data_IF_488128345625
#
_entry.id   IF_488128345625
#
_cell.length_a   1.000
_cell.length_b   1.000
_cell.length_c   1.000
_cell.angle_alpha   90.00
_cell.angle_beta   90.00
_cell.angle_gamma   90.00
#
_symmetry.space_group_name_H-M   'P 1'
#
loop_
_entity.id
_entity.type
_entity.pdbx_description
1 polymer ?
#
# COMPACT_ATOMS: atom_id res chain seq x y z
N UNK A 1 122.34 23.59 41.07
CA UNK A 1 121.40 22.40 40.88
C UNK A 1 120.48 22.76 40.33
N UNK A 2 120.52 21.51 39.12
CA UNK A 2 119.99 20.89 38.44
C UNK A 2 118.03 21.17 38.20
N UNK A 3 118.08 22.21 36.96
CA UNK A 3 116.60 22.44 36.52
C UNK A 3 116.33 21.14 34.97
N UNK A 4 116.35 19.98 35.41
CA UNK A 4 116.00 18.50 34.55
C UNK A 4 114.97 18.34 35.00
N UNK A 5 113.88 18.47 35.21
CA UNK A 5 112.85 17.77 35.63
C UNK A 5 111.52 17.56 34.82
N UNK A 6 111.41 18.97 33.83
CA UNK A 6 110.21 18.72 32.49
C UNK A 6 110.76 18.87 30.91
N UNK A 7 110.17 17.83 30.07
CA UNK A 7 110.64 17.88 28.77
C UNK A 7 110.40 19.08 28.51
N UNK A 8 110.96 19.94 27.68
CA UNK A 8 110.46 21.33 27.00
C UNK A 8 109.12 21.09 25.73
N UNK A 9 109.28 19.62 25.16
CA UNK A 9 108.17 19.38 24.71
C UNK A 9 106.56 19.46 25.47
N UNK A 10 106.47 19.21 26.80
CA UNK A 10 105.84 19.65 27.46
C UNK A 10 104.60 20.94 28.10
N UNK A 11 105.98 21.55 28.06
CA UNK A 11 105.69 23.05 28.30
C UNK A 11 105.01 23.70 26.70
N UNK A 12 105.91 23.27 25.53
CA UNK A 12 105.43 23.86 24.34
C UNK A 12 103.77 23.66 24.07
N UNK A 13 103.52 22.52 24.75
CA UNK A 13 102.24 22.36 24.26
C UNK A 13 100.86 22.59 25.22
N UNK A 14 101.71 23.08 25.98
CA UNK A 14 100.16 24.46 27.13
C UNK A 14 100.40 25.76 26.85
N UNK A 15 100.90 26.02 25.65
CA UNK A 15 101.29 27.60 25.58
C UNK A 15 101.07 28.09 24.04
N UNK A 16 100.42 27.03 23.25
CA UNK A 16 99.89 27.52 22.13
C UNK A 16 98.36 28.32 21.96
N UNK A 17 98.19 29.17 21.63
CA UNK A 17 96.73 30.01 21.86
C UNK A 17 95.81 28.97 20.55
N UNK A 18 96.56 28.57 19.37
CA UNK A 18 95.90 28.08 18.05
C UNK A 18 94.98 26.65 18.68
N UNK A 19 95.33 25.92 19.64
CA UNK A 19 94.68 24.61 20.01
C UNK A 19 93.31 24.84 20.94
N UNK A 20 93.25 26.03 21.69
CA UNK A 20 91.48 26.16 21.82
C UNK A 20 90.96 26.83 20.15
N UNK A 21 91.21 27.16 19.54
CA UNK A 21 90.53 27.57 18.40
C UNK A 21 89.92 26.75 17.47
N UNK A 22 90.71 25.43 17.64
CA UNK A 22 90.59 23.96 16.87
C UNK A 22 89.48 23.19 18.27
N UNK A 23 89.04 23.63 19.36
CA UNK A 23 88.26 22.73 20.16
C UNK A 23 86.58 23.80 19.81
N UNK A 24 86.88 24.87 19.45
CA UNK A 24 85.56 25.81 19.38
C UNK A 24 84.86 25.12 17.99
N UNK A 25 85.15 24.83 16.68
CA UNK A 25 84.11 24.30 15.53
C UNK A 25 83.18 23.17 16.16
N UNK A 26 82.45 23.69 16.39
CA UNK A 26 80.38 23.67 16.90
C UNK A 26 80.18 22.85 15.76
N UNK A 27 80.14 23.42 14.77
CA UNK A 27 79.74 22.58 13.38
C UNK A 27 80.55 22.43 12.64
N UNK A 28 80.70 21.17 11.98
CA UNK A 28 81.45 20.73 10.32
C UNK A 28 80.57 21.40 8.95
N UNK A 29 80.87 21.61 8.30
CA UNK A 29 79.77 21.89 7.10
C UNK A 29 79.31 20.99 6.87
N UNK A 30 79.68 19.31 7.32
CA UNK A 30 78.69 18.23 7.23
C UNK A 30 77.32 18.41 8.19
N UNK A 31 77.82 18.83 9.03
CA UNK A 31 76.64 19.30 10.23
C UNK A 31 75.42 20.37 9.61
N UNK A 32 75.83 21.51 9.26
CA UNK A 32 75.09 21.83 8.47
C UNK A 32 73.87 21.08 7.26
N UNK A 33 74.77 20.46 6.43
CA UNK A 33 73.85 19.46 5.52
C UNK A 33 72.35 18.36 6.11
N UNK A 34 73.13 17.67 7.24
CA UNK A 34 72.08 17.41 8.31
C UNK A 34 71.24 18.24 9.04
N UNK A 35 71.59 19.53 8.73
CA UNK A 35 70.56 20.24 9.55
C UNK A 35 69.38 21.24 8.50
N UNK A 36 69.79 21.33 7.15
CA UNK A 36 69.48 21.40 6.50
C UNK A 36 68.62 20.24 5.71
N UNK A 37 68.66 19.31 5.79
CA UNK A 37 67.96 17.67 5.53
C UNK A 37 66.80 17.98 6.62
N UNK A 38 66.88 17.96 8.03
CA UNK A 38 66.01 18.18 8.98
C UNK A 38 65.27 19.25 8.45
N UNK A 39 65.64 20.36 8.23
CA UNK A 39 64.36 21.85 7.85
C UNK A 39 63.34 21.64 6.95
N UNK A 40 64.18 20.55 5.71
CA UNK A 40 63.60 20.06 4.64
C UNK A 40 62.50 19.73 5.06
N UNK A 41 62.45 18.42 6.18
CA UNK A 41 61.77 17.03 6.47
C UNK A 41 60.69 17.55 7.17
N UNK A 42 60.87 19.07 8.39
CA UNK A 42 60.04 19.55 9.18
C UNK A 42 59.03 20.24 7.81
N UNK A 43 59.67 21.15 7.43
CA UNK A 43 58.45 22.13 6.29
C UNK A 43 57.77 20.78 5.34
N UNK A 44 58.12 19.63 4.99
CA UNK A 44 57.28 19.13 4.12
C UNK A 44 56.06 18.10 5.15
N UNK A 45 57.00 17.63 6.41
CA UNK A 45 55.65 17.36 7.53
C UNK A 45 54.77 18.50 7.68
N UNK A 46 55.21 19.81 8.20
CA UNK A 46 53.92 21.17 8.13
C UNK A 46 53.41 21.12 6.72
N UNK A 47 54.43 21.20 5.15
CA UNK A 47 52.91 21.34 4.43
C UNK A 47 52.08 19.93 4.03
N UNK A 48 52.77 18.46 4.22
CA UNK A 48 51.59 17.53 4.51
C UNK A 48 50.79 17.71 5.44
N UNK A 49 51.07 17.97 6.38
CA UNK A 49 50.19 18.14 7.63
C UNK A 49 48.95 19.40 7.75
N UNK A 50 49.37 20.41 6.92
CA UNK A 50 48.34 21.28 6.17
C UNK A 50 47.48 21.05 5.38
N UNK A 51 48.13 20.40 4.01
CA UNK A 51 47.57 20.28 2.89
C UNK A 51 47.36 18.93 2.82
N UNK A 52 47.62 17.80 3.79
CA UNK A 52 47.13 16.65 3.45
C UNK A 52 45.20 16.51 3.82
N UNK A 53 45.37 15.37 3.62
CA UNK A 53 43.84 14.96 3.81
C UNK A 53 43.76 13.70 4.28
N UNK A 54 43.24 13.31 6.01
CA UNK A 54 42.89 12.16 6.19
C UNK A 54 41.10 12.12 6.61
N UNK A 55 40.60 11.15 5.73
CA UNK A 55 39.25 10.77 6.09
C UNK A 55 38.52 9.84 7.25
N UNK A 56 37.53 10.42 7.71
CA UNK A 56 37.79 9.65 8.81
C UNK A 56 35.83 8.85 8.36
N UNK A 57 36.19 7.51 8.87
CA UNK A 57 35.40 6.78 7.72
C UNK A 57 33.93 5.74 8.89
N UNK A 58 33.11 5.95 8.80
CA UNK A 58 32.05 5.49 9.50
C UNK A 58 32.23 3.64 8.39
N UNK A 59 32.34 2.52 9.36
CA UNK A 59 31.42 0.75 8.84
C UNK A 59 30.33 0.93 8.99
N UNK A 60 29.90 0.10 8.09
CA UNK A 60 28.32 -0.71 7.75
C UNK A 60 28.93 -2.23 7.53
N UNK A 61 27.28 -3.35 7.85
CA UNK A 61 27.17 -3.80 7.10
C UNK A 61 26.12 -3.79 6.31
N UNK A 62 25.62 -4.08 4.41
CA UNK A 62 24.76 -3.43 3.95
C UNK A 62 24.39 -4.94 2.90
N UNK A 63 23.33 -4.64 2.53
CA UNK A 63 23.38 -5.87 0.81
C UNK A 63 23.36 -5.22 0.02
N UNK A 64 23.24 -5.37 -1.31
CA UNK A 64 23.14 -4.92 -2.72
C UNK A 64 21.44 -5.11 -3.00
N UNK A 65 20.64 -4.20 -2.97
CA UNK A 65 19.33 -4.48 -3.25
C UNK A 65 18.52 -4.04 -4.96
N UNK A 66 18.23 -4.50 -5.89
CA UNK A 66 17.95 -3.46 -6.68
C UNK A 66 16.86 -2.44 -6.60
N UNK A 67 16.69 -1.29 -6.88
CA UNK A 67 16.32 -0.06 -6.83
C UNK A 67 14.78 -0.82 -7.03
N UNK A 68 14.30 -0.93 -5.99
CA UNK A 68 12.69 -1.19 -5.77
C UNK A 68 12.13 -2.43 -5.00
N UNK A 69 13.59 -3.17 -4.43
CA UNK A 69 13.65 -3.79 -3.13
C UNK A 69 12.53 -5.36 -3.79
N UNK A 70 12.55 -6.19 -2.71
CA UNK A 70 11.72 -7.29 -3.09
C UNK A 70 10.17 -7.08 -2.42
N UNK A 71 9.07 -7.36 -2.96
CA UNK A 71 7.78 -8.02 -2.89
C UNK A 71 7.50 -8.90 -2.77
N UNK A 72 6.64 -9.03 -1.13
CA UNK A 72 5.92 -9.83 -1.09
C UNK A 72 4.16 -10.46 -1.62
N UNK A 73 4.06 -11.45 -2.06
CA UNK A 73 2.96 -11.80 -2.65
C UNK A 73 2.12 -12.82 -1.86
N UNK A 74 0.95 -12.33 -1.00
CA UNK A 74 0.11 -12.86 -0.25
C UNK A 74 -1.30 -13.15 -0.64
N UNK A 75 -2.12 -13.94 0.19
CA UNK A 75 -3.28 -13.95 0.30
C UNK A 75 -4.10 -13.18 1.36
N UNK A 76 -5.23 -12.26 1.35
CA UNK A 76 -6.09 -11.96 2.63
C UNK A 76 -6.98 -12.89 3.16
N UNK A 77 -7.05 -14.06 2.87
CA UNK A 77 -8.20 -15.33 3.52
C UNK A 77 -7.06 -16.45 3.27
N UNK A 78 -7.97 -17.26 4.40
CA UNK A 78 -7.82 -18.46 4.70
C UNK A 78 -7.99 -19.24 4.04
N UNK A 79 -7.06 -20.42 3.18
CA UNK A 79 -7.71 -21.49 2.77
C UNK A 79 -6.62 -22.49 2.43
N UNK A 80 -6.60 -23.50 1.36
CA UNK A 80 -5.46 -24.30 1.74
C UNK A 80 -4.93 -24.18 -0.04
N UNK A 81 -3.95 -23.79 -0.43
CA UNK A 81 -3.03 -23.96 -1.59
C UNK A 81 -3.13 -25.10 -2.20
N UNK A 82 -4.02 -25.09 -3.38
CA UNK A 82 -4.01 -25.99 -4.62
C UNK A 82 -2.97 -26.55 -5.59
N UNK A 83 -2.61 -25.62 -6.03
CA UNK A 83 -1.61 -25.40 -6.91
C UNK A 83 -0.61 -24.26 -6.85
N UNK A 84 0.41 -24.52 -7.05
CA UNK A 84 1.39 -23.12 -7.12
C UNK A 84 1.92 -22.97 -8.91
N UNK A 85 1.96 -21.92 -9.56
CA UNK A 85 1.54 -21.91 -10.80
C UNK A 85 3.00 -21.61 -11.60
N UNK A 86 4.25 -20.87 -10.80
CA UNK A 86 5.02 -20.56 -10.76
C UNK A 86 6.31 -21.17 -10.07
N UNK A 87 7.31 -20.87 -10.65
CA UNK A 87 8.79 -21.72 -10.20
C UNK A 87 9.55 -20.49 -9.94
N UNK A 88 10.57 -20.88 -8.77
CA UNK A 88 11.96 -19.99 -8.51
C UNK A 88 13.04 -19.84 -9.22
N UNK A 89 12.46 -18.30 -9.51
CA UNK A 89 13.36 -17.69 -10.88
C UNK A 89 12.94 -17.48 -12.24
N UNK A 90 11.12 -17.74 -11.73
CA UNK A 90 10.58 -17.77 -13.64
C UNK A 90 10.15 -16.03 -13.39
N UNK A 91 9.98 -15.24 -14.42
CA UNK A 91 9.62 -14.11 -14.66
C UNK A 91 7.82 -13.93 -14.46
N UNK A 92 7.71 -13.35 -13.58
CA UNK A 92 5.88 -13.07 -13.33
C UNK A 92 5.46 -11.59 -13.80
N UNK A 93 4.59 -11.53 -15.07
CA UNK A 93 3.93 -9.86 -15.10
C UNK A 93 2.71 -9.76 -14.11
N UNK A 94 2.78 -8.53 -14.18
CA UNK A 94 1.19 -8.05 -13.61
C UNK A 94 -0.09 -8.76 -13.60
N UNK A 95 -0.98 -8.84 -12.91
CA UNK A 95 -1.77 -9.48 -13.05
C UNK A 95 -1.84 -11.58 -13.45
N UNK A 96 -0.90 -11.90 -13.57
CA UNK A 96 -0.48 -13.37 -14.08
C UNK A 96 -0.61 -13.98 -12.26
N UNK A 97 -1.61 -14.83 -12.27
CA UNK A 97 -1.84 -16.11 -11.85
C UNK A 97 -0.91 -17.37 -11.13
N UNK A 98 -0.70 -16.51 -9.56
CA UNK A 98 0.96 -17.48 -9.16
C UNK A 98 0.76 -18.74 -8.04
N UNK A 99 -0.79 -18.61 -7.79
CA UNK A 99 -1.02 -19.80 -6.85
C UNK A 99 -2.99 -19.69 -6.85
N UNK A 100 -3.67 -21.13 -6.89
CA UNK A 100 -4.32 -21.66 -6.73
C UNK A 100 -5.02 -22.10 -5.01
N UNK A 101 -6.36 -21.01 -4.80
CA UNK A 101 -6.11 -21.76 -3.36
C UNK A 101 -7.73 -21.91 -3.10
N UNK A 102 -7.97 -22.99 -2.33
CA UNK A 102 -9.25 -23.17 -1.89
C UNK A 102 -10.26 -22.57 -1.08
N UNK A 103 -11.23 -22.17 -1.26
CA UNK A 103 -12.24 -21.52 -0.92
C UNK A 103 -13.58 -22.50 -0.28
N UNK A 104 -13.41 -22.99 0.20
CA UNK A 104 -14.76 -24.04 0.57
C UNK A 104 -15.59 -22.90 1.27
N UNK A 105 -15.43 -22.32 2.59
CA UNK A 105 -16.96 -21.24 3.27
C UNK A 105 -17.53 -20.60 1.90
N UNK A 106 -16.42 -20.04 0.64
CA UNK A 106 -17.59 -18.73 0.10
C UNK A 106 -18.19 -19.41 -0.67
N UNK A 107 -17.41 -20.69 -1.57
CA UNK A 107 -18.19 -21.76 -2.06
C UNK A 107 -19.83 -22.12 -1.80
N UNK A 108 -19.04 -22.61 -0.48
CA UNK A 108 -21.11 -22.87 0.16
C UNK A 108 -21.69 -21.37 0.39
N UNK A 109 -21.43 -20.58 0.78
CA UNK A 109 -21.75 -19.39 1.12
C UNK A 109 -23.02 -18.94 -0.63
N UNK A 110 -21.34 -18.91 -1.64
CA UNK A 110 -22.29 -18.74 -3.06
C UNK A 110 -23.33 -19.40 -3.46
N UNK A 111 -23.16 -20.86 -3.12
CA UNK A 111 -23.90 -22.34 -3.43
C UNK A 111 -25.85 -21.71 -3.06
N UNK A 112 -25.32 -21.17 -1.51
CA UNK A 112 -26.35 -21.19 -0.52
C UNK A 112 -27.44 -19.69 -0.94
N UNK A 113 -26.96 -18.79 -1.26
CA UNK A 113 -26.86 -17.63 -2.16
C UNK A 113 -28.08 -18.29 -3.31
N UNK A 114 -27.09 -18.82 -4.07
CA UNK A 114 -27.82 -19.37 -5.45
C UNK A 114 -29.15 -20.30 -5.23
N UNK A 115 -29.75 -21.08 -4.61
CA UNK A 115 -30.53 -21.80 -3.73
C UNK A 115 -31.52 -20.37 -3.62
N UNK A 116 -31.26 -19.52 -2.88
CA UNK A 116 -32.03 -18.65 -1.94
C UNK A 116 -32.85 -17.78 -3.03
N UNK A 117 -31.88 -17.52 -3.90
CA UNK A 117 -32.61 -16.94 -5.32
C UNK A 117 -33.25 -17.71 -6.34
N UNK A 118 -33.44 -18.82 -6.30
CA UNK A 118 -33.90 -20.00 -7.18
C UNK A 118 -34.87 -19.94 -6.18
N UNK A 119 -35.52 -19.81 -4.78
CA UNK A 119 -36.83 -20.01 -4.37
C UNK A 119 -37.24 -18.52 -4.29
N UNK A 120 -36.59 -17.59 -4.28
CA UNK A 120 -37.51 -16.14 -4.55
C UNK A 120 -37.64 -15.95 -5.80
N UNK A 121 -37.31 -16.53 -6.81
CA UNK A 121 -37.97 -16.95 -8.10
C UNK A 121 -39.38 -17.30 -8.27
N UNK A 122 -39.15 -18.77 -7.87
CA UNK A 122 -40.66 -19.89 -7.51
C UNK A 122 -41.55 -18.73 -7.06
N UNK A 123 -40.97 -17.95 -5.74
CA UNK A 123 -42.31 -17.49 -5.15
C UNK A 123 -42.63 -16.06 -6.07
N UNK A 124 -41.79 -15.61 -6.93
CA UNK A 124 -42.60 -14.60 -7.38
C UNK A 124 -43.09 -14.83 -9.01
N UNK A 125 -43.02 -15.92 -9.88
CA UNK A 125 -44.00 -16.81 -10.18
C UNK A 125 -44.93 -17.59 -9.85
N UNK A 126 -44.95 -17.67 -8.43
CA UNK A 126 -46.04 -18.74 -8.10
C UNK A 126 -47.31 -17.07 -7.56
N UNK A 127 -46.69 -15.90 -7.16
CA UNK A 127 -47.60 -14.99 -6.70
C UNK A 127 -47.95 -14.36 -8.30
N UNK A 128 -47.19 -14.18 -9.17
CA UNK A 128 -47.76 -13.80 -10.81
C UNK A 128 -49.12 -14.61 -11.38
N UNK A 129 -48.87 -15.83 -11.31
CA UNK A 129 -49.40 -16.89 -11.87
C UNK A 129 -50.86 -16.65 -10.66
N UNK A 130 -50.59 -16.36 -9.49
CA UNK A 130 -51.94 -16.29 -8.45
C UNK A 130 -52.42 -14.97 -8.57
N UNK A 131 -51.85 -14.30 -9.25
CA UNK A 131 -52.37 -12.58 -9.26
C UNK A 131 -52.92 -12.63 -10.56
N UNK A 132 -52.42 -13.18 -11.77
CA UNK A 132 -53.30 -13.34 -12.56
C UNK A 132 -54.75 -14.46 -13.08
N UNK A 133 -54.04 -15.53 -12.35
CA UNK A 133 -55.46 -16.06 -12.34
C UNK A 133 -56.73 -15.66 -11.21
N UNK A 134 -56.55 -14.83 -10.24
CA UNK A 134 -57.25 -13.91 -9.32
C UNK A 134 -57.79 -13.03 -9.98
N UNK A 135 -56.79 -12.03 -11.16
CA UNK A 135 -57.10 -11.10 -11.53
C UNK A 135 -58.63 -11.01 -12.56
N UNK A 136 -58.70 -12.45 -13.22
CA UNK A 136 -59.53 -12.91 -14.47
C UNK A 136 -61.13 -13.23 -13.87
N UNK A 137 -60.98 -13.97 -12.48
CA UNK A 137 -61.67 -14.62 -11.69
C UNK A 137 -62.82 -13.25 -11.08
N UNK A 138 -61.61 -12.49 -10.29
CA UNK A 138 -62.34 -10.76 -9.73
C UNK A 138 -63.12 -10.24 -10.57
N UNK A 139 -62.15 -9.93 -11.93
CA UNK A 139 -62.63 -8.88 -12.99
C UNK A 139 -64.15 -9.31 -13.44
N UNK A 140 -64.32 -10.81 -13.58
CA UNK A 140 -65.43 -10.75 -14.18
C UNK A 140 -66.81 -10.40 -12.81
N UNK A 141 -66.29 -10.99 -11.73
CA UNK A 141 -67.54 -10.75 -10.51
C UNK A 141 -67.45 -9.16 -10.40
N UNK A 142 -66.47 -8.26 -10.43
CA UNK A 142 -66.76 -6.63 -10.55
C UNK A 142 -67.29 -6.36 -11.32
N UNK A 143 -67.50 -6.79 -12.75
CA UNK A 143 -67.98 -6.11 -13.94
C UNK A 143 -69.26 -6.52 -13.64
N UNK A 144 -69.53 -7.83 -13.36
CA UNK A 144 -71.21 -8.17 -12.59
C UNK A 144 -71.67 -6.92 -11.65
N UNK A 145 -70.87 -7.19 -10.42
CA UNK A 145 -71.70 -5.92 -9.51
C UNK A 145 -71.74 -4.86 -9.86
N UNK A 146 -70.74 -4.31 -10.83
CA UNK A 146 -71.22 -2.95 -11.17
C UNK A 146 -72.36 -2.79 -12.27
N UNK A 147 -72.19 -3.56 -13.10
CA UNK A 147 -73.43 -3.54 -14.10
C UNK A 147 -74.62 -3.48 -13.29
N UNK A 148 -74.55 -4.24 -12.50
CA UNK A 148 -76.46 -4.46 -11.43
C UNK A 148 -76.30 -3.46 -11.13
N UNK A 149 -75.29 -3.11 -10.06
CA UNK A 149 -75.54 -1.51 -9.76
C UNK A 149 -75.55 0.24 -10.27
N UNK A 150 -75.60 -0.18 -11.42
CA UNK A 150 -76.05 0.51 -12.78
C UNK A 150 -77.13 0.62 -13.38
N UNK A 151 -77.69 -0.51 -13.34
CA UNK A 151 -78.92 -0.70 -13.66
C UNK A 151 -79.56 -0.46 -12.93
N UNK A 152 -79.61 -0.89 -11.63
CA UNK A 152 -80.03 -0.39 -10.32
C UNK A 152 -80.31 1.09 -10.46
N UNK A 153 -79.29 2.11 -10.50
CA UNK A 153 -79.38 3.41 -10.48
C UNK A 153 -80.28 4.36 -11.72
N UNK A 154 -80.14 3.40 -12.52
CA UNK A 154 -81.18 3.82 -14.00
C UNK A 154 -82.26 3.70 -13.71
N UNK A 155 -83.08 2.34 -13.19
CA UNK A 155 -84.38 1.75 -12.83
C UNK A 155 -85.05 2.97 -11.60
N UNK A 156 -83.90 3.26 -10.71
CA UNK A 156 -84.73 4.09 -9.58
C UNK A 156 -84.47 5.68 -10.16
N UNK A 157 -83.53 5.95 -11.05
CA UNK A 157 -83.48 7.25 -11.29
C UNK A 157 -85.34 7.59 -12.62
N UNK A 158 -85.66 6.66 -13.62
CA UNK A 158 -86.39 6.19 -14.34
C UNK A 158 -87.72 6.66 -13.40
N UNK A 159 -87.90 5.74 -12.09
CA UNK A 159 -88.79 5.70 -11.35
C UNK A 159 -89.03 6.96 -11.05
N UNK A 160 -87.64 7.90 -10.70
CA UNK A 160 -88.16 8.98 -10.09
C UNK A 160 -88.32 10.40 -10.74
N UNK A 161 -88.35 10.22 -12.12
CA UNK A 161 -88.71 11.06 -12.85
C UNK A 161 -90.36 10.60 -12.47
N UNK A 162 -90.82 9.88 -12.89
CA UNK A 162 -91.99 9.16 -13.08
C UNK A 162 -92.89 9.75 -11.74
N UNK A 163 -92.15 9.44 -10.43
CA UNK A 163 -92.90 10.17 -9.43
C UNK A 163 -92.91 11.37 -9.40
N UNK A 164 -91.79 12.43 -9.66
CA UNK A 164 -91.85 13.71 -10.00
C UNK A 164 -93.07 14.67 -10.54
N UNK A 165 -93.15 13.76 -11.55
CA UNK A 165 -94.32 14.17 -12.60
C UNK A 165 -95.58 13.95 -12.11
N UNK A 166 -95.79 12.59 -11.61
CA UNK A 166 -96.86 12.43 -10.80
C UNK A 166 -96.97 13.67 -9.66
N UNK A 167 -96.32 13.09 -8.57
CA UNK A 167 -96.00 14.72 -7.33
C UNK A 167 -96.89 16.06 -8.22
N UNK A 168 -96.48 16.44 -8.91
CA UNK A 168 -96.47 17.81 -10.06
C UNK A 168 -98.18 17.68 -10.06
N UNK A 169 -98.75 16.36 -10.82
CA UNK A 169 -99.96 16.18 -11.26
C UNK A 169 -100.75 16.36 -10.11
N UNK A 170 -100.42 15.83 -8.69
CA UNK A 170 -101.37 15.21 -7.69
C UNK A 170 -101.59 16.71 -6.70
N UNK A 171 -100.33 17.59 -6.67
CA UNK A 171 -100.35 19.16 -6.34
C UNK A 171 -101.40 19.93 -6.83
N UNK A 172 -101.50 19.87 -8.48
CA UNK A 172 -102.41 20.27 -8.87
C UNK A 172 -104.14 20.01 -8.72
N UNK A 173 -103.94 18.62 -8.61
CA UNK A 173 -105.04 18.29 -8.80
C UNK A 173 -105.88 18.41 -6.72
N UNK A 174 -105.19 18.44 -5.67
CA UNK A 174 -104.81 19.37 -4.75
C UNK A 174 -105.61 20.65 -4.49
N UNK A 175 -105.08 21.65 -5.24
CA UNK A 175 -105.50 22.70 -5.43
C UNK A 175 -106.89 23.10 -6.03
N UNK A 176 -107.30 21.64 -6.71
CA UNK A 176 -108.51 21.73 -7.28
C UNK A 176 -109.82 20.86 -6.45
N UNK A 177 -109.29 20.58 -4.78
CA UNK A 177 -109.92 19.80 -4.26
C UNK A 177 -110.52 18.26 -4.24
N UNK A 178 -110.09 18.08 -5.33
CA UNK A 178 -110.12 16.26 -6.08
C UNK A 178 -109.08 15.36 -5.98
N UNK A 179 -108.01 15.40 -4.86
CA UNK A 179 -107.23 14.54 -3.60
C UNK A 179 -106.86 14.62 -2.61
N UNK A 180 -106.48 13.67 -1.74
CA UNK A 180 -106.38 14.16 -0.46
C UNK A 180 -105.00 14.36 -0.02
N UNK A 181 -104.38 15.73 1.06
CA UNK A 181 -103.28 16.03 1.24
C UNK A 181 -102.69 14.60 1.62
N UNK A 182 -102.95 13.57 2.38
CA UNK A 182 -102.13 12.20 2.67
C UNK A 182 -101.96 11.54 1.23
N UNK A 183 -102.43 11.61 -0.21
CA UNK A 183 -102.28 10.91 -1.22
C UNK A 183 -100.18 11.81 -1.82
N UNK A 184 -100.09 13.56 -1.37
CA UNK A 184 -99.31 13.94 -1.97
C UNK A 184 -97.79 13.74 -0.76
N UNK A 185 -98.65 13.03 0.09
CA UNK A 185 -97.46 13.29 1.23
C UNK A 185 -96.57 11.94 1.02
N UNK A 186 -97.72 10.56 0.62
CA UNK A 186 -97.59 9.32 -0.07
C UNK A 186 -96.19 9.06 -1.15
N UNK A 187 -96.36 10.00 -1.67
CA UNK A 187 -95.74 10.32 -3.09
C UNK A 187 -94.45 10.79 -2.77
N UNK A 188 -94.58 12.07 -1.74
CA UNK A 188 -93.44 12.55 -1.51
C UNK A 188 -91.93 11.47 -0.23
N UNK A 189 -92.89 10.72 0.12
CA UNK A 189 -92.31 9.45 1.19
C UNK A 189 -91.75 8.36 0.21
N UNK A 190 -92.29 8.26 -1.07
CA UNK A 190 -91.86 7.53 -2.25
C UNK A 190 -90.65 8.34 -3.08
N UNK A 191 -90.62 10.00 -3.49
CA UNK A 191 -89.80 10.40 -3.74
C UNK A 191 -87.67 10.25 -2.80
N UNK A 192 -87.87 10.36 -1.60
CA UNK A 192 -87.34 11.10 -0.43
C UNK A 192 -86.46 9.26 -0.38
N UNK A 193 -87.69 8.15 -0.70
CA UNK A 193 -87.25 6.78 -0.44
C UNK A 193 -86.16 6.13 -1.78
N UNK A 194 -86.42 6.54 -2.70
CA UNK A 194 -85.92 6.75 -4.11
C UNK A 194 -84.80 6.93 -4.39
N UNK A 195 -84.63 8.19 -4.29
CA UNK A 195 -83.33 8.95 -3.58
C UNK A 195 -82.09 8.56 -2.92
N UNK A 196 -82.70 7.78 -1.85
CA UNK A 196 -81.99 7.59 -0.78
C UNK A 196 -81.33 6.25 -1.46
N UNK A 197 -82.42 5.14 -2.04
CA UNK A 197 -81.77 4.46 -2.78
C UNK A 197 -80.77 4.49 -3.84
N UNK A 198 -80.58 5.75 -4.59
CA UNK A 198 -80.09 6.18 -6.04
C UNK A 198 -78.72 6.42 -5.13
N UNK A 199 -78.55 7.00 -4.25
CA UNK A 199 -77.85 7.88 -3.48
C UNK A 199 -76.81 6.42 -2.63
N UNK A 200 -77.74 5.62 -2.37
CA UNK A 200 -76.79 4.26 -1.55
C UNK A 200 -76.22 3.43 -2.67
N UNK A 201 -76.92 3.60 -3.47
CA UNK A 201 -76.36 2.61 -4.99
C UNK A 201 -75.11 3.36 -5.67
N UNK A 202 -75.10 4.54 -6.05
CA UNK A 202 -73.98 5.15 -5.88
C UNK A 202 -72.26 5.35 -5.29
N UNK A 203 -72.72 4.92 -3.67
CA UNK A 203 -71.55 5.45 -3.29
C UNK A 203 -71.24 3.57 -3.05
N UNK A 204 -72.03 2.75 -3.24
CA UNK A 204 -71.42 1.66 -3.30
C UNK A 204 -70.77 1.11 -4.26
N UNK A 205 -71.01 1.45 -5.62
CA UNK A 205 -70.47 1.97 -6.94
C UNK A 205 -68.96 2.86 -6.57
N UNK A 206 -68.86 4.13 -6.02
CA UNK A 206 -67.82 4.14 -5.25
C UNK A 206 -66.54 3.29 -4.40
N UNK A 207 -67.37 2.86 -3.62
CA UNK A 207 -67.00 1.55 -2.66
C UNK A 207 -66.15 0.88 -3.07
N UNK A 208 -66.63 -0.06 -4.21
CA UNK A 208 -65.93 -1.24 -5.35
C UNK A 208 -65.33 -0.75 -6.01
N UNK A 209 -65.21 1.07 -6.59
CA UNK A 209 -64.05 1.28 -7.42
C UNK A 209 -62.85 1.17 -6.59
N UNK A 210 -63.01 2.00 -5.09
CA UNK A 210 -61.88 2.21 -4.40
C UNK A 210 -61.28 0.75 -4.14
N UNK A 211 -62.04 -0.11 -3.50
CA UNK A 211 -61.66 -1.44 -3.04
C UNK A 211 -60.96 -2.06 -4.24
N UNK A 212 -61.12 -1.90 -5.82
CA UNK A 212 -60.40 -2.70 -6.89
C UNK A 212 -58.97 -1.97 -6.85
N UNK A 213 -59.09 -0.29 -6.48
CA UNK A 213 -58.14 0.65 -6.56
C UNK A 213 -56.60 -0.43 -5.38
N UNK A 214 -57.54 -0.14 -4.12
CA UNK A 214 -56.96 -1.12 -3.23
C UNK A 214 -56.09 -2.15 -3.14
N UNK A 215 -56.82 -3.35 -4.14
CA UNK A 215 -56.49 -4.57 -4.21
C UNK A 215 -55.73 -4.74 -5.16
N UNK A 216 -55.76 -3.59 -6.76
CA UNK A 216 -54.37 -3.62 -7.21
C UNK A 216 -52.95 -3.15 -6.79
N UNK A 217 -52.91 -1.92 -6.30
CA UNK A 217 -51.93 -1.57 -5.05
C UNK A 217 -51.15 -2.60 -4.43
N UNK A 218 -51.90 -3.39 -3.75
CA UNK A 218 -51.50 -4.49 -2.81
C UNK A 218 -51.06 -5.38 -3.55
N UNK A 219 -51.66 -5.61 -4.51
CA UNK A 219 -50.87 -6.92 -5.48
C UNK A 219 -49.29 -6.50 -6.07
N UNK A 220 -49.24 -5.02 -6.38
CA UNK A 220 -48.24 -4.49 -7.22
C UNK A 220 -46.98 -3.89 -6.19
N UNK A 221 -47.50 -3.59 -4.56
CA UNK A 221 -46.72 -3.74 -3.94
C UNK A 221 -45.98 -5.13 -3.48
N UNK A 222 -46.37 -6.07 -3.15
CA UNK A 222 -46.67 -7.45 -2.76
C UNK A 222 -45.28 -8.44 -3.97
N UNK A 223 -45.40 -7.33 -5.32
CA UNK A 223 -44.47 -7.89 -6.52
C UNK A 223 -42.98 -7.14 -6.08
N UNK A 224 -43.25 -5.81 -6.18
CA UNK A 224 -42.42 -4.84 -5.85
C UNK A 224 -41.35 -5.49 -5.03
N UNK A 225 -41.91 -6.14 -4.01
CA UNK A 225 -41.48 -6.79 -2.78
C UNK A 225 -40.45 -7.49 -2.79
N UNK A 226 -40.92 -8.44 -3.39
CA UNK A 226 -40.33 -9.72 -4.05
C UNK A 226 -38.96 -9.35 -4.97
N UNK A 227 -39.39 -8.67 -5.78
CA UNK A 227 -38.40 -8.27 -7.13
C UNK A 227 -37.21 -7.28 -6.10
N UNK A 228 -37.47 -6.52 -5.40
CA UNK A 228 -36.47 -5.92 -4.31
C UNK A 228 -35.73 -7.29 -4.08
N UNK A 229 -36.09 -7.95 -3.34
CA UNK A 229 -35.45 -9.18 -2.04
C UNK A 229 -34.75 -9.93 -3.55
N UNK A 230 -34.78 -10.22 -4.77
CA UNK A 230 -34.31 -10.70 -6.03
C UNK A 230 -33.19 -9.69 -5.90
N UNK A 231 -33.45 -8.43 -6.33
CA UNK A 231 -32.32 -7.73 -6.46
C UNK A 231 -30.90 -8.02 -5.80
N UNK A 232 -31.49 -7.95 -4.74
CA UNK A 232 -30.90 -7.72 -3.64
C UNK A 232 -29.65 -8.66 -3.47
N UNK A 233 -30.91 -9.98 -3.50
CA UNK A 233 -29.67 -11.31 -3.77
C UNK A 233 -29.08 -11.32 -4.87
N UNK A 234 -29.30 -11.09 -6.00
CA UNK A 234 -28.36 -11.32 -7.10
C UNK A 234 -27.13 -10.20 -6.86
N UNK A 235 -27.34 -9.07 -5.86
CA UNK A 235 -25.71 -8.54 -5.79
C UNK A 235 -24.72 -8.84 -4.60
N UNK A 236 -25.65 -9.54 -3.93
CA UNK A 236 -25.07 -10.48 -3.28
C UNK A 236 -24.35 -11.65 -3.71
N UNK A 237 -24.96 -12.57 -4.37
CA UNK A 237 -24.33 -13.20 -5.09
C UNK A 237 -22.99 -12.81 -6.38
N UNK A 238 -23.37 -11.46 -7.07
CA UNK A 238 -22.14 -10.88 -7.95
C UNK A 238 -21.28 -10.72 -6.63
N UNK A 239 -21.43 -10.38 -5.34
CA UNK A 239 -20.07 -10.19 -4.28
C UNK A 239 -19.68 -11.22 -4.01
N UNK A 240 -20.04 -12.25 -3.66
CA UNK A 240 -19.90 -13.59 -3.63
C UNK A 240 -18.81 -14.48 -4.97
N UNK A 241 -19.33 -14.10 -5.82
CA UNK A 241 -18.62 -14.17 -7.08
C UNK A 241 -17.15 -14.07 -7.55
N UNK A 242 -17.44 -12.05 -7.52
CA UNK A 242 -16.00 -11.69 -7.01
C UNK A 242 -14.71 -11.92 -6.16
N UNK A 243 -15.38 -12.19 -4.91
CA UNK A 243 -14.57 -12.49 -3.45
C UNK A 243 -14.18 -13.98 -3.84
N UNK A 244 -14.39 -14.74 -4.23
CA UNK A 244 -14.20 -15.96 -4.96
C UNK A 244 -13.20 -15.66 -5.51
N UNK A 245 -13.74 -15.41 -6.48
CA UNK A 245 -12.54 -15.35 -7.53
C UNK A 245 -11.12 -14.68 -7.27
N UNK A 246 -11.10 -13.80 -6.68
CA UNK A 246 -10.83 -13.09 -6.08
C UNK A 246 -8.99 -13.78 -5.19
N UNK A 247 -10.14 -14.85 -4.06
CA UNK A 247 -9.28 -15.37 -3.00
C UNK A 247 -9.03 -16.40 -3.48
N UNK A 248 -9.41 -17.28 -4.23
CA UNK A 248 -9.13 -18.65 -5.37
C UNK A 248 -8.08 -18.07 -5.78
N UNK A 249 -7.76 -17.29 -7.04
CA UNK A 249 -7.10 -16.80 -8.11
C UNK A 249 -6.09 -15.79 -7.58
N UNK A 250 -5.25 -16.35 -6.90
CA UNK A 250 -4.02 -15.22 -6.38
C UNK A 250 -3.15 -14.65 -7.28
N UNK A 251 -3.42 -13.37 -7.50
CA UNK A 251 -2.76 -12.84 -8.76
C UNK A 251 -1.10 -11.61 -8.05
N UNK A 252 -0.13 -11.65 -9.32
CA UNK A 252 0.86 -11.14 -9.31
C UNK A 252 0.25 -9.31 -9.36
N UNK A 253 0.63 -8.82 -8.08
CA UNK A 253 0.14 -7.19 -8.20
C UNK A 253 1.67 -6.76 -9.02
N UNK A 254 2.58 -7.35 -9.31
CA UNK A 254 4.04 -6.71 -9.85
C UNK A 254 4.41 -7.20 -11.36
N UNK A 255 5.10 -7.03 -11.85
CA UNK A 255 6.34 -7.68 -12.63
C UNK A 255 7.43 -7.92 -12.22
N UNK A 256 7.99 -9.20 -12.03
CA UNK A 256 8.87 -9.56 -11.26
C UNK A 256 9.68 -10.96 -11.53
N UNK A 257 10.73 -10.94 -10.93
CA UNK A 257 11.15 -12.48 -10.87
C UNK A 257 11.08 -12.72 -9.60
N UNK A 258 10.49 -14.13 -9.94
CA UNK A 258 10.22 -15.45 -8.30
C UNK A 258 11.64 -15.62 -7.49
N UNK A 259 12.15 -14.85 -6.35
CA UNK A 259 12.72 -15.08 -5.82
C UNK A 259 12.96 -16.36 -4.45
N UNK A 260 11.62 -16.32 -4.12
CA UNK A 260 11.55 -17.27 -3.02
C UNK A 260 9.83 -17.83 -2.93
N UNK A 261 9.63 -19.43 -2.79
CA UNK A 261 7.92 -19.68 -2.46
C UNK A 261 8.04 -19.89 -1.19
N UNK A 262 7.02 -19.47 0.08
CA UNK A 262 7.33 -19.88 1.01
C UNK A 262 6.43 -20.56 1.31
N UNK A 263 5.73 -21.30 0.65
CA UNK A 263 4.21 -22.04 0.90
C UNK A 263 4.29 -23.24 0.17
N UNK A 264 3.98 -24.61 0.57
CA UNK A 264 3.97 -25.90 -0.05
C UNK A 264 2.54 -26.03 -0.60
N UNK A 265 1.99 -26.48 -1.92
CA UNK A 265 0.65 -27.28 -2.16
C UNK A 265 -0.05 -28.19 -1.07
N UNK A 266 -0.82 -27.82 -0.49
CA UNK A 266 -1.43 -28.66 0.50
C UNK A 266 -1.38 -28.00 1.67
N UNK A 267 -0.58 -27.06 1.93
CA UNK A 267 -0.36 -25.89 2.96
C UNK A 267 -1.71 -25.45 2.96
N UNK A 268 -2.21 -24.62 4.50
CA UNK A 268 -3.16 -24.02 4.68
C UNK A 268 -2.63 -22.22 5.14
N UNK A 269 -3.23 -21.75 4.09
CA UNK A 269 -2.61 -20.35 4.39
C UNK A 269 -3.27 -19.11 5.30
N UNK A 270 -2.77 -18.38 5.94
CA UNK A 270 -3.59 -17.68 6.98
C UNK A 270 -3.47 -16.26 6.43
N UNK A 271 -3.95 -15.23 6.73
CA UNK A 271 -4.28 -14.21 6.47
C UNK A 271 -2.77 -13.12 6.60
N UNK A 272 -2.63 -12.21 5.68
CA UNK A 272 -1.32 -12.04 5.42
C UNK A 272 -0.16 -12.67 5.46
N UNK A 273 -0.34 -14.15 5.35
CA UNK A 273 0.49 -14.97 4.84
C UNK A 273 1.56 -14.50 3.69
N UNK A 274 2.79 -14.61 3.24
CA UNK A 274 3.47 -14.27 2.33
C UNK A 274 2.93 -15.74 1.38
N UNK A 275 3.02 -15.41 0.17
CA UNK A 275 2.87 -16.64 -0.64
C UNK A 275 4.17 -17.23 -1.51
N UNK A 276 4.93 -15.96 -2.20
CA UNK A 276 5.82 -16.00 -2.41
C UNK A 276 6.83 -14.32 -2.41
N UNK A 277 8.09 -14.46 -2.73
CA UNK A 277 8.53 -13.18 -2.97
C UNK A 277 9.10 -12.48 -4.41
N UNK A 278 8.86 -11.75 -4.84
CA UNK A 278 9.51 -11.13 -5.81
C UNK A 278 10.36 -10.04 -5.99
N UNK A 279 11.55 -10.37 -6.90
CA UNK A 279 12.43 -8.69 -7.06
C UNK A 279 11.84 -8.19 -8.27
N UNK A 280 11.45 -7.42 -8.30
CA UNK A 280 11.31 -6.16 -9.42
C UNK A 280 11.96 -6.24 -10.33
N UNK A 281 11.39 -5.93 -11.50
CA UNK A 281 11.69 -6.08 -12.98
C UNK A 281 11.50 -4.82 -14.23
N UNK A 282 12.67 -3.72 -14.81
CA UNK A 282 11.78 -2.79 -15.39
C UNK A 282 13.13 -2.46 -15.66
N UNK A 283 12.82 -0.88 -16.24
CA UNK A 283 14.06 -0.13 -16.79
C UNK A 283 14.70 0.61 -15.78
N UNK A 284 13.54 1.00 -14.88
CA UNK A 284 13.46 2.22 -13.50
C UNK A 284 14.24 1.71 -12.50
N UNK A 285 14.17 -0.48 -12.82
CA UNK A 285 14.99 -1.05 -11.28
C UNK A 285 16.54 -1.88 -12.24
N UNK A 286 17.52 -1.24 -12.86
CA UNK A 286 18.39 -1.66 -13.71
C UNK A 286 20.14 -1.85 -12.70
N UNK A 287 19.53 -0.80 -12.11
CA UNK A 287 20.71 -0.68 -11.50
C UNK A 287 20.61 -1.24 -9.21
N UNK A 288 21.42 -1.46 -8.86
CA UNK A 288 21.85 -2.46 -7.50
C UNK A 288 22.01 -0.61 -6.74
N UNK A 289 21.34 -0.65 -5.72
CA UNK A 289 21.61 0.08 -4.36
C UNK A 289 21.71 -0.87 -3.26
N UNK A 290 22.46 0.02 -2.30
CA UNK A 290 23.26 -0.57 -1.36
C UNK A 290 22.76 -0.21 0.20
N UNK A 291 21.51 -1.29 0.34
CA UNK A 291 21.18 -0.75 1.99
C UNK A 291 21.84 -1.05 2.97
N UNK A 292 22.66 -0.12 3.88
CA UNK A 292 23.45 -0.19 4.91
C UNK A 292 23.33 0.39 5.97
N UNK A 293 23.32 -0.77 7.14
CA UNK A 293 22.89 -0.79 8.19
C UNK A 293 24.44 -0.43 9.44
N UNK A 294 24.03 0.71 9.95
CA UNK A 294 24.91 1.46 10.97
C UNK A 294 24.78 1.66 12.22
N UNK A 295 25.82 1.71 12.94
CA UNK A 295 25.33 1.51 14.86
C UNK A 295 24.36 3.13 14.67
N UNK A 296 24.24 2.99 15.38
CA UNK A 296 23.37 4.96 15.92
C UNK A 296 24.44 5.49 16.30
N UNK A 297 25.20 5.54 17.00
CA UNK A 297 25.72 6.47 17.00
C UNK A 297 26.77 6.80 16.32
N UNK A 298 27.46 6.29 15.13
CA UNK A 298 27.77 6.69 14.28
C UNK A 298 27.03 7.25 13.01
N UNK A 299 26.10 6.44 12.36
CA UNK A 299 24.56 6.65 11.58
C UNK A 299 24.35 8.29 11.40
N UNK A 300 24.04 8.87 12.76
CA UNK A 300 23.98 10.31 12.91
C UNK A 300 25.01 11.00 12.18
N UNK A 301 26.35 10.57 12.08
CA UNK A 301 26.88 11.50 11.25
C UNK A 301 27.24 11.29 9.51
N UNK A 302 26.71 10.63 9.84
CA UNK A 302 26.11 10.39 8.30
C UNK A 302 24.70 11.28 7.79
N UNK A 303 25.67 12.32 5.76
CA UNK A 303 24.45 13.22 5.39
C UNK A 303 24.50 12.40 3.92
N UNK A 304 23.27 13.02 3.28
CA UNK A 304 22.91 12.36 1.81
C UNK A 304 24.39 13.72 1.12
N UNK A 305 24.72 12.77 -0.04
CA UNK A 305 25.78 13.30 -1.06
C UNK A 305 26.86 12.11 -0.43
N UNK A 306 27.32 11.93 1.11
CA UNK A 306 29.13 11.78 1.12
C UNK A 306 29.59 10.18 0.15
N UNK A 307 30.37 9.94 0.28
CA UNK A 307 31.17 9.02 -0.81
C UNK A 307 31.18 7.66 0.45
N UNK A 308 30.65 6.48 -0.37
CA UNK A 308 30.13 5.52 0.21
C UNK A 308 31.87 4.49 -0.53
N UNK A 309 31.94 3.53 -0.33
CA UNK A 309 33.02 2.57 -0.59
C UNK A 309 32.26 1.17 0.13
N UNK A 310 31.81 0.24 -1.20
CA UNK A 310 30.89 -1.21 -0.90
C UNK A 310 31.92 -2.04 -1.30
N UNK A 311 32.33 -3.09 -0.42
CA UNK A 311 32.73 -4.06 -1.24
C UNK A 311 31.97 -5.11 -0.92
N UNK A 312 31.50 -5.51 -1.33
CA UNK A 312 31.04 -7.07 -1.95
C UNK A 312 31.69 -8.36 -1.07
N UNK A 313 30.83 -9.07 -0.68
CA UNK A 313 31.64 -10.48 0.10
C UNK A 313 32.15 -11.24 -0.97
N UNK A 314 31.48 -11.36 -2.39
CA UNK A 314 32.09 -12.28 -3.78
C UNK A 314 33.34 -11.89 -4.14
N UNK A 315 33.95 -10.43 -3.62
CA UNK A 315 34.48 -9.56 -4.43
C UNK A 315 35.82 -9.81 -3.42
N UNK A 316 37.39 -10.10 -3.82
CA UNK A 316 38.05 -9.73 -2.90
C UNK A 316 39.34 -8.01 -3.02
N UNK A 317 38.52 -7.61 -1.89
CA UNK A 317 38.79 -5.91 -1.78
C UNK A 317 40.32 -5.46 -2.21
N UNK A 318 41.53 -6.69 -1.91
CA UNK A 318 42.85 -6.46 -1.60
C UNK A 318 43.42 -6.84 -3.28
N UNK A 319 42.11 -7.04 -3.88
CA UNK A 319 42.26 -7.54 -5.43
C UNK A 319 42.41 -6.46 -6.46
N UNK A 320 40.59 -6.25 -5.97
CA UNK A 320 39.89 -5.40 -7.34
C UNK A 320 39.21 -3.94 -6.79
N UNK A 321 39.31 -3.91 -5.04
CA UNK A 321 38.83 -3.15 -4.20
C UNK A 321 37.90 -2.89 -4.05
N UNK A 322 37.03 -1.94 -4.20
CA UNK A 322 35.84 -1.56 -3.49
C UNK A 322 34.91 -0.70 -5.06
N UNK A 323 33.27 -0.95 -4.53
CA UNK A 323 32.30 -0.24 -5.49
C UNK A 323 32.42 1.27 -5.07
N UNK A 324 32.14 2.50 -5.95
CA UNK A 324 32.22 3.55 -5.38
C UNK A 324 30.79 3.60 -5.18
N UNK A 325 29.98 4.72 -4.54
CA UNK A 325 28.98 5.03 -4.32
C UNK A 325 28.50 6.22 -3.81
N UNK A 326 27.41 6.87 -3.41
CA UNK A 326 26.86 7.86 -2.53
C UNK A 326 25.86 7.90 -2.05
N UNK A 327 25.75 8.31 -1.06
CA UNK A 327 24.57 8.32 0.20
C UNK A 327 23.87 8.95 -0.36
N UNK A 328 22.05 8.64 -0.81
CA UNK A 328 21.01 9.01 -1.40
C UNK A 328 19.86 9.58 -0.09
N UNK A 329 19.81 8.51 1.03
CA UNK A 329 19.56 8.81 1.64
C UNK A 329 19.67 8.04 3.12
N UNK A 330 19.07 8.89 4.21
CA UNK A 330 19.82 8.70 5.87
C UNK A 330 18.47 8.36 6.44
N UNK A 331 18.13 7.82 7.62
CA UNK A 331 16.90 7.81 8.23
C UNK A 331 16.98 8.38 9.19
N UNK A 332 16.55 9.37 9.53
CA UNK A 332 16.77 10.05 11.10
C UNK A 332 16.15 9.42 12.52
N UNK A 333 15.82 8.06 12.21
CA UNK A 333 15.09 7.28 13.60
C UNK A 333 16.11 5.94 13.38
N UNK A 334 16.52 5.17 14.07
CA UNK A 334 16.70 3.88 13.99
C UNK A 334 15.94 3.08 13.80
N UNK A 335 16.19 1.99 12.85
CA UNK A 335 15.03 1.44 12.43
C UNK A 335 14.75 0.15 13.12
N UNK A 336 13.33 -0.36 13.35
CA UNK A 336 13.09 -1.69 13.74
C UNK A 336 13.11 -2.79 13.16
N UNK A 337 13.35 -3.48 13.77
CA UNK A 337 13.35 -5.49 12.99
C UNK A 337 12.09 -5.49 12.10
N UNK A 338 11.36 -4.81 12.59
CA UNK A 338 9.67 -4.79 11.12
C UNK A 338 10.40 -3.66 10.28
N UNK A 339 10.41 -2.71 10.48
CA UNK A 339 11.49 -1.58 9.77
C UNK A 339 12.20 -2.26 8.66
N UNK A 340 13.48 -2.80 9.10
CA UNK A 340 14.14 -4.02 8.62
C UNK A 340 13.41 -4.95 7.37
N UNK A 341 12.73 -5.46 8.40
CA UNK A 341 11.83 -6.68 7.34
C UNK A 341 11.31 -6.04 6.29
N UNK A 342 11.12 -4.99 6.38
CA UNK A 342 9.67 -4.85 4.99
C UNK A 342 11.18 -4.28 3.87
N UNK A 343 12.24 -4.04 4.22
CA UNK A 343 13.04 -3.92 3.23
C UNK A 343 13.90 -5.50 2.69
N UNK A 344 14.05 -5.95 3.86
CA UNK A 344 14.97 -7.01 3.55
C UNK A 344 14.34 -8.65 3.42
N UNK A 345 12.88 -8.37 3.82
CA UNK A 345 11.63 -9.78 3.26
C UNK A 345 12.94 -11.06 4.35
N UNK A 346 13.77 -10.65 4.88
CA UNK A 346 14.58 -12.01 5.31
C UNK A 346 14.79 -11.89 6.86
N UNK A 347 14.19 -12.56 7.76
CA UNK A 347 14.58 -12.61 9.41
C UNK A 347 15.77 -12.76 9.72
N UNK A 348 16.92 -13.55 9.00
CA UNK A 348 17.97 -14.15 9.40
C UNK A 348 18.90 -13.13 9.02
N UNK A 349 18.76 -12.31 7.77
CA UNK A 349 19.43 -11.17 7.35
C UNK A 349 19.13 -10.11 8.42
N UNK A 350 17.82 -9.50 8.82
CA UNK A 350 17.81 -8.77 9.48
C UNK A 350 18.40 -8.99 11.22
N UNK A 351 18.39 -10.25 11.53
CA UNK A 351 19.51 -10.30 12.97
C UNK A 351 20.65 -10.35 12.81
N UNK A 352 20.69 -10.97 11.22
CA UNK A 352 22.48 -10.29 10.80
C UNK A 352 22.91 -8.51 10.79
N UNK A 353 22.34 -8.35 10.12
CA UNK A 353 22.57 -6.74 9.67
C UNK A 353 22.26 -6.02 11.32
N UNK A 354 21.47 -6.33 12.28
CA UNK A 354 20.73 -5.62 13.00
C UNK A 354 22.39 -5.37 14.36
N UNK A 355 22.79 -6.79 14.66
CA UNK A 355 23.91 -6.71 15.39
C UNK A 355 23.12 -6.64 16.91
N UNK A 356 22.19 -7.29 17.40
CA UNK A 356 21.18 -6.81 18.62
C UNK A 356 21.17 -5.45 19.10
N UNK A 357 21.24 -4.40 18.00
CA UNK A 357 20.62 -3.18 18.30
C UNK A 357 20.06 -2.64 17.18
N UNK A 358 19.29 -0.81 17.39
CA UNK A 358 18.41 -0.31 16.85
C UNK A 358 19.39 0.50 15.56
N UNK A 359 20.14 -0.19 14.49
CA UNK A 359 20.97 0.67 13.25
C UNK A 359 20.59 1.83 12.52
N UNK A 360 20.81 2.68 12.15
CA UNK A 360 20.71 3.59 11.07
C UNK A 360 20.61 3.04 9.56
N UNK A 361 19.71 2.89 8.92
CA UNK A 361 19.51 2.48 7.88
C UNK A 361 19.73 3.64 6.40
N UNK A 362 20.77 3.62 6.03
CA UNK A 362 21.45 4.48 5.04
C UNK A 362 21.50 3.69 3.36
N UNK A 363 20.65 4.33 2.94
CA UNK A 363 20.52 3.81 1.01
C UNK A 363 21.80 4.60 0.32
N UNK A 364 22.09 3.93 -0.25
CA UNK A 364 23.54 4.54 -1.64
C UNK A 364 23.72 4.19 -2.77
N UNK A 365 23.52 4.92 -3.58
CA UNK A 365 23.61 5.34 -4.99
C UNK A 365 24.82 4.55 -5.35
N UNK A 366 24.67 3.72 -6.08
CA UNK A 366 26.49 2.98 -6.88
C UNK A 366 26.49 3.52 -8.11
N UNK A 367 27.89 4.45 -8.49
CA UNK A 367 28.02 4.78 -9.64
C UNK A 367 28.54 3.71 -10.55
N UNK A 368 28.00 4.59 -11.94
CA UNK A 368 27.50 3.57 -13.21
C UNK A 368 28.83 3.17 -13.98
N UNK A 369 29.43 2.08 -14.64
CA UNK A 369 30.44 2.32 -15.52
C UNK A 369 30.44 1.20 -16.04
N UNK A 370 30.17 1.37 -17.54
CA UNK A 370 29.42 0.63 -19.04
C UNK A 370 30.72 -0.28 -19.19
N UNK A 371 31.97 0.39 -18.92
CA UNK A 371 33.50 -0.37 -19.64
C UNK A 371 33.72 -1.44 -18.45
N UNK A 372 33.22 -1.34 -17.38
CA UNK A 372 33.39 -2.87 -16.59
C UNK A 372 32.44 -3.75 -16.68
N UNK A 373 32.43 -5.32 -16.52
CA UNK A 373 32.22 -6.23 -16.36
C UNK A 373 31.12 -6.11 -15.30
N UNK A 374 31.51 -5.80 -14.52
CA UNK A 374 29.68 -5.66 -13.27
C UNK A 374 28.84 -4.43 -13.72
N UNK A 375 29.49 -3.35 -14.28
CA UNK A 375 28.76 -2.22 -14.51
C UNK A 375 28.86 -1.38 -13.59
N UNK A 376 29.30 -1.33 -12.85
CA UNK A 376 29.79 -0.24 -11.39
C UNK A 376 31.55 0.40 -11.24
N UNK A 377 31.85 1.48 -11.12
CA UNK A 377 32.56 2.25 -10.82
C UNK A 377 33.63 1.88 -9.58
N UNK A 378 34.66 1.12 -9.77
CA UNK A 378 35.37 0.37 -9.30
C UNK A 378 36.67 1.36 -8.29
N UNK A 379 37.41 1.24 -7.27
CA UNK A 379 38.27 1.79 -6.79
C UNK A 379 39.88 1.60 -8.09
N UNK A 380 39.68 0.46 -8.39
CA UNK A 380 40.08 -0.33 -9.70
C UNK A 380 40.12 0.00 -10.78
N UNK A 381 41.37 -0.13 -11.68
CA UNK A 381 40.76 0.73 -13.05
C UNK A 381 39.84 -0.08 -14.10
N UNK A 382 39.74 -1.72 -13.81
CA UNK A 382 39.17 -2.29 -14.09
C UNK A 382 38.18 -3.51 -13.57
N UNK A 383 38.29 -3.01 -12.46
CA UNK A 383 36.83 -4.17 -11.54
C UNK A 383 37.10 -5.85 -11.56
N UNK A 384 36.22 -6.48 -11.09
CA UNK A 384 36.53 -7.83 -11.03
C UNK A 384 35.72 -8.11 -12.37
N UNK A 385 35.89 -9.51 -12.90
CA UNK A 385 35.86 -10.20 -13.68
C UNK A 385 34.57 -11.26 -14.03
N UNK A 386 33.42 -10.23 -12.94
CA UNK A 386 32.60 -11.05 -12.84
C UNK A 386 30.95 -10.23 -12.40
N UNK A 387 29.48 -10.62 -12.83
CA UNK A 387 28.19 -9.31 -11.90
C UNK A 387 28.14 -9.61 -11.00
N UNK A 388 27.71 -8.54 -10.63
CA UNK A 388 27.43 -8.36 -8.77
C UNK A 388 25.47 -8.50 -8.90
N UNK A 389 25.21 -9.29 -8.15
CA UNK A 389 23.71 -9.74 -8.27
C UNK A 389 23.36 -9.07 -7.41
N UNK A 390 21.94 -8.89 -7.00
CA UNK A 390 21.35 -8.51 -5.64
C UNK A 390 20.98 -9.62 -4.65
N UNK A 391 20.98 -9.41 -3.38
CA UNK A 391 21.11 -10.32 -2.19
C UNK A 391 22.37 -10.30 -1.99
N UNK A 392 23.47 -10.13 -2.71
CA UNK A 392 25.11 -10.20 -1.90
C UNK A 392 25.24 -8.78 -1.01
N UNK A 393 25.56 -9.52 0.14
CA UNK A 393 25.97 -9.21 1.40
C UNK A 393 27.46 -8.35 1.20
N UNK A 394 27.43 -7.10 1.90
CA UNK A 394 28.66 -6.12 1.55
C UNK A 394 28.97 -5.39 2.60
N UNK A 395 30.26 -5.38 2.60
CA UNK A 395 31.09 -3.91 3.90
C UNK A 395 31.17 -2.61 3.46
N UNK A 396 30.72 -2.00 3.72
CA UNK A 396 30.61 -0.79 3.38
C UNK A 396 31.67 0.45 4.61
N UNK A 397 32.03 1.87 3.95
CA UNK A 397 32.96 2.75 4.65
C UNK A 397 32.19 4.04 3.84
N UNK A 398 32.00 4.89 4.74
CA UNK A 398 30.95 6.35 4.27
C UNK A 398 32.49 6.96 5.01
N UNK A 399 32.72 7.91 4.29
CA UNK A 399 33.29 8.73 4.48
C UNK A 399 32.48 9.77 5.55
N UNK A 400 32.77 10.38 6.52
CA UNK A 400 32.13 11.49 7.57
C UNK A 400 32.52 12.73 7.44
N UNK A 401 33.90 12.64 7.00
CA UNK A 401 35.01 13.83 7.65
C UNK A 401 35.85 13.50 6.95
N UNK A 402 36.69 14.80 5.96
CA UNK A 402 38.25 14.86 5.59
C UNK A 402 38.48 16.04 6.12
N UNK A 403 39.32 15.80 6.88
CA UNK A 403 40.36 16.79 7.64
C UNK A 403 41.62 16.80 7.49
N UNK A 404 42.54 17.99 7.72
CA UNK A 404 43.94 17.81 7.37
C UNK A 404 44.57 17.51 8.83
N UNK A 405 45.86 16.74 8.65
CA UNK A 405 46.32 16.08 9.51
C UNK A 405 47.05 16.66 10.81
N UNK A 406 46.92 18.32 10.57
CA UNK A 406 46.93 19.17 11.42
C UNK A 406 45.98 19.21 12.55
N UNK A 407 45.02 18.92 11.89
CA UNK A 407 43.87 19.52 12.65
C UNK A 407 43.76 18.36 14.40
N UNK A 408 44.25 17.26 13.76
CA UNK A 408 44.46 15.84 14.79
C UNK A 408 45.42 16.47 15.84
N UNK A 409 46.63 16.97 15.41
CA UNK A 409 47.23 17.15 16.45
C UNK A 409 47.49 18.43 17.67
N UNK A 410 46.92 19.43 16.79
CA UNK A 410 46.91 20.56 17.76
C UNK A 410 44.92 21.38 17.75
N UNK A 411 44.72 20.35 18.78
CA UNK A 411 42.99 20.98 18.50
C UNK A 411 42.43 22.35 18.61
N UNK A 412 43.44 23.61 19.53
CA UNK A 412 43.34 24.70 19.20
C UNK A 412 43.35 25.76 17.66
N UNK A 413 44.41 24.95 16.98
CA UNK A 413 44.45 25.26 15.23
C UNK A 413 43.03 25.13 14.48
N UNK A 414 42.73 23.92 14.88
CA UNK A 414 41.41 23.94 14.26
C UNK A 414 40.19 24.99 14.29
N UNK A 415 39.78 25.57 15.71
CA UNK A 415 38.86 26.62 15.70
C UNK A 415 39.24 28.03 15.36
N UNK A 416 40.70 28.21 15.29
CA UNK A 416 41.03 29.70 14.82
C UNK A 416 41.63 29.71 13.41
N UNK A 417 42.54 28.92 12.86
CA UNK A 417 43.20 28.91 11.23
C UNK A 417 42.06 28.11 10.56
N UNK A 418 41.46 27.31 10.28
CA UNK A 418 40.53 26.42 9.66
C UNK A 418 38.95 26.59 9.91
N UNK A 419 38.41 27.66 10.59
CA UNK A 419 36.86 28.20 10.43
C UNK A 419 36.27 26.32 11.07
N UNK A 420 36.69 25.30 11.63
CA UNK A 420 35.71 24.21 12.16
C UNK A 420 35.29 24.39 13.45
N UNK A 421 33.95 24.77 13.29
CA UNK A 421 33.26 24.91 14.26
C UNK A 421 32.22 23.58 14.24
N UNK A 422 32.36 22.59 15.67
CA UNK A 422 32.31 21.40 16.07
C UNK A 422 30.44 21.47 15.60
#
# INVERSE_FOLDING_TARGET
MDSKVFRKVSLERMSSPEQLDQMMQVTTPKGWVVLLALIILVVFAIFWGIFGSISTKVTGMGILIKRGGVFSVGTDSLGQVLELKVAVGETVHKGDIVALVDQPDLSDELVSAKVELQELNAQEKLLTDYNSEGQKLNASSSVDEKDNLEFSIKADEDKLKWLKVRSESRTELLKEGLVTKQDLIDIKEQINSTELSIDKSRNDLQKLSVKRLDDKHQKEEDLLDIQQQIETQNQKIFLLEKKLDRNTNITSPYTGIVLEIMVDVGEVTEQTKSILSLELTGKSYKHLESVIYVAAANGKKVKTGMEVQVSPTTVKAEEYGFIKGKVSSVSEFPSTEEGMMRVLQNRNLVTMLSGNNAPIEIFAELLTNEKTVSGYEWSSPKGPPLTIHGGTICTTSITVKKQPPISLVIPLLRKYLLGYND
#
